data_IF_032458058487
#
_entry.id   IF_032458058487
#
_cell.length_a   1.000
_cell.length_b   1.000
_cell.length_c   1.000
_cell.angle_alpha   90.00
_cell.angle_beta   90.00
_cell.angle_gamma   90.00
#
_symmetry.space_group_name_H-M   'P 1'
#
loop_
_entity.id
_entity.type
_entity.pdbx_description
1 polymer ?
#
# COMPACT_ATOMS: atom_id res chain seq x y z
N UNK A 1 -42.31 -43.72 38.43
CA UNK A 1 -43.25 -45.03 37.95
C UNK A 1 -44.40 -44.73 37.15
N UNK A 2 -44.50 -45.38 35.65
CA UNK A 2 -43.87 -46.30 35.36
C UNK A 2 -43.69 -45.37 33.55
N UNK A 3 -43.71 -46.34 32.56
CA UNK A 3 -42.83 -47.38 32.07
C UNK A 3 -42.88 -47.44 30.81
N UNK A 4 -41.96 -47.64 29.71
CA UNK A 4 -41.80 -48.14 28.66
C UNK A 4 -42.67 -48.46 27.64
N UNK A 5 -42.01 -48.41 26.50
CA UNK A 5 -41.05 -49.43 25.88
C UNK A 5 -41.44 -49.14 24.06
N UNK A 6 -39.87 -49.44 23.71
CA UNK A 6 -39.10 -49.96 22.52
C UNK A 6 -40.21 -49.98 20.80
N UNK A 7 -39.84 -49.43 20.23
CA UNK A 7 -39.28 -50.44 19.59
C UNK A 7 -38.90 -50.49 17.74
N UNK A 8 -37.78 -50.81 17.50
CA UNK A 8 -37.08 -50.87 16.02
C UNK A 8 -37.89 -51.18 14.60
N UNK A 9 -37.55 -50.48 13.57
CA UNK A 9 -37.08 -51.21 12.45
C UNK A 9 -36.36 -50.72 11.39
N UNK A 10 -35.41 -50.99 10.77
CA UNK A 10 -34.57 -50.84 9.70
C UNK A 10 -34.93 -50.86 8.71
N UNK A 11 -34.70 -50.25 7.49
CA UNK A 11 -35.04 -49.57 6.31
C UNK A 11 -33.54 -49.31 5.79
N UNK A 12 -33.46 -49.51 4.59
CA UNK A 12 -32.28 -49.52 3.87
C UNK A 12 -33.06 -48.81 2.38
N UNK A 13 -32.73 -47.73 1.81
CA UNK A 13 -33.39 -47.50 0.44
C UNK A 13 -32.09 -46.70 -0.35
N UNK A 14 -32.05 -46.93 -1.32
CA UNK A 14 -30.78 -46.47 -2.30
C UNK A 14 -31.17 -45.24 -2.89
N UNK A 15 -30.34 -44.29 -2.96
CA UNK A 15 -29.80 -43.29 -3.27
C UNK A 15 -29.33 -43.07 -5.13
N UNK A 16 -30.61 -42.95 -5.97
CA UNK A 16 -30.26 -42.77 -6.76
C UNK A 16 -30.61 -41.22 -7.30
N UNK A 17 -29.24 -40.66 -7.70
CA UNK A 17 -29.47 -39.11 -7.77
C UNK A 17 -29.83 -38.66 -9.22
N UNK A 18 -30.73 -38.30 -9.98
CA UNK A 18 -30.96 -37.99 -11.06
C UNK A 18 -30.79 -36.08 -11.24
N UNK A 19 -30.21 -36.34 -12.53
CA UNK A 19 -29.41 -34.85 -12.81
C UNK A 19 -30.85 -34.60 -13.65
N UNK A 20 -31.27 -33.16 -12.87
CA UNK A 20 -31.90 -32.30 -14.01
C UNK A 20 -31.12 -30.86 -14.95
N UNK A 21 -31.28 -31.29 -16.47
CA UNK A 21 -30.78 -30.93 -17.55
C UNK A 21 -31.47 -29.38 -17.20
N UNK A 22 -31.08 -28.37 -16.90
CA UNK A 22 -31.90 -26.62 -17.09
C UNK A 22 -31.21 -26.48 -18.19
N UNK A 23 -32.39 -26.29 -19.20
CA UNK A 23 -31.82 -24.98 -20.44
C UNK A 23 -30.56 -24.19 -20.56
N UNK A 24 -29.74 -24.10 -21.08
CA UNK A 24 -29.31 -22.75 -21.50
C UNK A 24 -30.04 -21.79 -22.24
N UNK A 25 -30.28 -20.89 -21.59
CA UNK A 25 -30.69 -19.16 -22.36
C UNK A 25 -29.20 -18.56 -22.46
N UNK A 26 -29.29 -18.92 -24.07
CA UNK A 26 -27.92 -18.05 -24.69
C UNK A 26 -28.74 -15.96 -24.23
N UNK A 27 -27.55 -15.91 -23.43
CA UNK A 27 -27.29 -14.54 -23.26
C UNK A 27 -26.12 -14.14 -23.88
N UNK A 28 -26.25 -13.41 -24.94
CA UNK A 28 -24.63 -12.84 -25.73
C UNK A 28 -24.11 -12.00 -24.52
N UNK A 29 -22.84 -12.76 -24.09
CA UNK A 29 -21.57 -11.88 -24.00
C UNK A 29 -20.63 -11.69 -24.84
N UNK A 30 -20.94 -10.51 -24.70
CA UNK A 30 -19.99 -9.24 -25.60
C UNK A 30 -18.49 -9.16 -24.59
N UNK A 31 -17.35 -10.38 -25.58
CA UNK A 31 -16.41 -10.53 -25.21
C UNK A 31 -15.74 -9.24 -25.47
N UNK A 32 -15.24 -8.61 -24.36
CA UNK A 32 -14.26 -7.45 -24.61
C UNK A 32 -13.25 -8.07 -24.89
N UNK A 33 -12.28 -8.60 -25.45
CA UNK A 33 -11.22 -9.00 -25.73
C UNK A 33 -10.06 -7.81 -24.66
N UNK A 34 -9.58 -8.31 -23.63
CA UNK A 34 -8.84 -7.70 -22.94
C UNK A 34 -7.57 -8.34 -23.76
N UNK A 35 -6.52 -7.77 -24.59
CA UNK A 35 -4.88 -8.38 -25.17
C UNK A 35 -4.38 -8.58 -24.01
N UNK A 36 -4.51 -9.05 -23.17
CA UNK A 36 -3.34 -9.73 -22.01
C UNK A 36 -2.26 -10.11 -22.99
N UNK A 37 -1.36 -9.01 -22.82
CA UNK A 37 -0.03 -9.00 -23.25
C UNK A 37 0.94 -9.61 -22.45
N UNK A 38 1.24 -11.15 -22.49
CA UNK A 38 1.78 -11.94 -21.62
C UNK A 38 3.73 -11.62 -21.36
N UNK A 39 4.07 -11.36 -20.82
CA UNK A 39 5.49 -11.22 -20.12
C UNK A 39 6.74 -11.90 -21.11
N UNK A 40 6.12 -12.81 -22.03
CA UNK A 40 6.79 -13.83 -22.89
C UNK A 40 7.60 -12.66 -23.89
N UNK A 41 8.76 -12.40 -23.72
CA UNK A 41 9.91 -12.12 -24.55
C UNK A 41 10.16 -10.67 -24.00
N UNK A 42 9.89 -9.97 -22.87
CA UNK A 42 10.53 -9.34 -22.51
C UNK A 42 12.35 -9.58 -22.26
N UNK A 43 13.34 -8.56 -22.81
CA UNK A 43 14.74 -8.89 -22.69
C UNK A 43 14.71 -7.94 -21.45
N UNK A 44 15.50 -8.91 -20.24
CA UNK A 44 16.13 -7.90 -19.07
C UNK A 44 17.04 -7.18 -19.12
N UNK A 45 17.00 -5.66 -19.18
CA UNK A 45 17.74 -4.23 -19.14
C UNK A 45 18.76 -4.72 -18.53
N UNK A 46 20.37 -4.21 -19.73
CA UNK A 46 21.38 -3.96 -18.57
C UNK A 46 21.09 -2.25 -18.45
N UNK A 47 20.45 -1.83 -18.86
CA UNK A 47 20.65 -0.32 -18.78
C UNK A 47 20.12 0.36 -17.54
N UNK A 48 19.59 -0.17 -16.62
CA UNK A 48 19.92 -0.01 -14.83
C UNK A 48 20.36 -0.24 -14.39
N UNK A 49 21.31 0.05 -13.63
CA UNK A 49 21.92 -0.44 -12.27
C UNK A 49 21.46 -0.95 -10.72
N UNK A 50 21.95 -1.47 -10.13
CA UNK A 50 20.82 -1.47 -8.94
C UNK A 50 21.66 -1.86 -7.71
N UNK A 51 21.91 -0.55 -6.44
CA UNK A 51 22.80 -0.44 -5.46
C UNK A 51 21.97 -0.34 -4.48
N UNK A 52 23.06 -1.73 -3.35
CA UNK A 52 21.92 -1.26 -1.87
C UNK A 52 22.87 -0.51 -1.29
N UNK A 53 21.82 0.09 -0.49
CA UNK A 53 21.87 1.04 0.67
C UNK A 53 21.27 0.42 2.39
N UNK A 54 22.63 0.15 3.05
CA UNK A 54 22.14 -0.29 4.19
C UNK A 54 21.88 0.34 4.99
N UNK A 55 20.97 0.04 5.62
CA UNK A 55 20.43 0.64 6.92
C UNK A 55 20.69 0.36 8.40
N UNK A 56 21.85 1.70 9.00
CA UNK A 56 22.38 1.21 9.69
C UNK A 56 21.36 0.50 11.14
N UNK A 57 22.32 -0.44 11.65
CA UNK A 57 21.61 -1.29 13.07
C UNK A 57 21.20 -2.63 12.16
N UNK A 58 20.57 -2.65 11.38
CA UNK A 58 19.94 -3.85 10.49
C UNK A 58 20.41 -4.56 10.45
N UNK A 59 20.25 -5.75 11.13
CA UNK A 59 20.41 -7.03 11.48
C UNK A 59 19.74 -8.21 10.79
N UNK A 60 19.73 -8.75 10.02
CA UNK A 60 18.84 -9.69 9.16
C UNK A 60 17.72 -9.11 8.77
N UNK A 61 16.32 -9.39 8.80
CA UNK A 61 14.63 -9.21 8.73
C UNK A 61 14.84 -8.24 9.07
N UNK A 62 14.41 -6.77 8.33
CA UNK A 62 13.54 -5.57 9.10
C UNK A 62 12.20 -5.69 8.38
N UNK A 63 11.16 -5.03 9.35
CA UNK A 63 9.87 -4.56 8.58
C UNK A 63 9.91 -3.53 8.16
N UNK A 64 9.94 -3.27 6.61
CA UNK A 64 9.69 -1.89 6.21
C UNK A 64 8.40 -2.11 5.50
N UNK A 65 7.75 -0.88 5.44
CA UNK A 65 6.47 -0.82 4.76
C UNK A 65 6.35 0.72 3.48
N UNK A 66 5.67 1.61 4.35
CA UNK A 66 5.06 2.87 3.93
C UNK A 66 6.30 3.51 4.20
N UNK A 67 7.53 4.14 2.64
CA UNK A 67 8.70 5.06 3.02
C UNK A 67 7.84 6.28 2.78
N UNK A 68 8.57 7.29 2.46
CA UNK A 68 8.53 8.46 1.39
C UNK A 68 9.31 9.44 1.49
N UNK A 69 9.86 9.75 0.46
CA UNK A 69 10.58 10.70 -0.48
C UNK A 69 10.00 12.11 -0.24
N UNK A 70 10.86 13.11 0.56
CA UNK A 70 10.70 14.43 0.30
C UNK A 70 11.37 15.20 -0.96
N UNK A 71 10.46 15.43 -1.94
CA UNK A 71 11.28 15.69 -3.04
C UNK A 71 11.72 17.30 -3.23
N UNK A 72 11.46 18.15 -1.93
CA UNK A 72 12.27 19.43 -1.65
C UNK A 72 13.35 19.47 -0.97
N UNK A 73 13.51 18.50 -0.32
CA UNK A 73 14.87 18.10 0.34
C UNK A 73 15.95 17.37 -0.20
N UNK A 74 15.43 16.34 -0.80
CA UNK A 74 15.86 15.26 -1.61
C UNK A 74 16.48 13.95 -0.48
N UNK A 75 15.89 14.12 0.44
CA UNK A 75 15.11 12.94 1.24
C UNK A 75 14.27 11.52 1.30
N UNK A 76 15.14 10.67 1.41
CA UNK A 76 14.53 9.43 1.40
C UNK A 76 13.96 9.34 2.85
N UNK A 77 12.77 8.67 3.31
CA UNK A 77 12.55 8.19 4.58
C UNK A 77 11.88 7.43 5.14
N UNK A 78 12.69 6.50 5.56
CA UNK A 78 12.72 4.80 5.55
C UNK A 78 12.15 4.63 7.39
N UNK A 79 10.87 4.20 7.55
CA UNK A 79 10.72 3.87 8.97
C UNK A 79 11.61 2.37 9.30
N UNK A 80 12.39 1.60 9.50
CA UNK A 80 12.95 0.68 10.01
C UNK A 80 12.68 0.17 11.21
N UNK A 81 10.89 -0.56 11.61
CA UNK A 81 10.39 -0.97 12.06
C UNK A 81 11.14 -1.70 13.41
N UNK A 82 11.07 -2.95 13.56
CA UNK A 82 11.98 -3.40 14.50
C UNK A 82 13.91 -3.06 15.14
N UNK A 83 14.01 -2.45 14.37
CA UNK A 83 15.40 -1.64 14.95
C UNK A 83 15.06 -0.07 15.73
N UNK A 84 13.36 -0.07 15.89
CA UNK A 84 13.20 1.66 16.37
C UNK A 84 13.26 2.92 16.01
N UNK A 85 13.86 2.70 14.88
CA UNK A 85 14.75 4.04 14.25
C UNK A 85 13.88 4.74 12.79
N UNK A 86 14.10 5.79 12.44
CA UNK A 86 13.84 6.32 10.92
C UNK A 86 14.79 6.34 10.74
N UNK A 87 15.42 6.00 9.57
CA UNK A 87 16.57 5.99 8.28
C UNK A 87 16.21 7.13 7.64
N UNK A 88 16.68 8.34 7.57
CA UNK A 88 16.94 9.51 6.06
C UNK A 88 18.34 8.94 5.41
N UNK A 89 18.04 8.55 4.03
CA UNK A 89 19.28 8.75 3.17
C UNK A 89 18.71 9.55 2.26
N UNK A 90 20.03 10.69 2.54
CA UNK A 90 20.04 11.37 1.17
C UNK A 90 20.61 11.51 -0.33
N UNK A 91 19.52 11.43 -1.16
CA UNK A 91 19.48 11.11 -2.46
C UNK A 91 21.08 11.58 -3.23
N UNK A 92 21.77 12.44 -3.03
CA UNK A 92 22.63 12.86 -3.90
C UNK A 92 23.82 12.38 -3.47
N UNK A 93 24.04 12.01 -2.08
CA UNK A 93 25.19 11.11 -1.40
C UNK A 93 25.41 9.58 -0.99
N UNK A 94 24.20 9.38 -1.04
CA UNK A 94 23.25 7.92 -0.01
C UNK A 94 23.84 7.35 1.27
N UNK A 95 24.20 8.78 1.94
CA UNK A 95 24.39 9.10 3.28
C UNK A 95 23.22 8.56 4.05
N UNK A 96 23.25 8.04 5.15
CA UNK A 96 22.20 7.79 5.81
C UNK A 96 22.55 8.35 7.30
N UNK A 97 21.76 9.20 7.89
CA UNK A 97 21.64 9.35 8.99
C UNK A 97 20.27 8.92 9.60
N UNK A 98 19.72 8.65 11.23
CA UNK A 98 18.87 8.10 11.80
C UNK A 98 18.49 8.99 12.62
N UNK A 99 16.87 8.70 12.64
CA UNK A 99 15.99 9.23 13.96
C UNK A 99 15.84 8.64 14.72
N UNK A 100 16.38 8.34 16.07
CA UNK A 100 16.31 7.16 16.90
C UNK A 100 14.85 7.31 18.13
N UNK A 101 15.01 6.14 19.29
CA UNK A 101 14.21 6.37 19.84
C UNK A 101 12.78 6.26 19.85
N UNK A 102 12.05 5.32 18.92
CA UNK A 102 10.92 5.07 18.53
C UNK A 102 10.47 3.58 19.39
N UNK A 103 9.37 3.66 20.18
CA UNK A 103 9.34 2.45 21.00
C UNK A 103 8.65 1.58 20.08
N UNK A 104 9.59 0.20 20.45
CA UNK A 104 9.06 -0.86 19.53
C UNK A 104 8.68 -2.23 20.65
N UNK A 105 7.59 -2.96 20.05
CA UNK A 105 6.82 -4.05 20.79
C UNK A 105 7.14 -5.07 20.07
N UNK A 106 6.77 -6.52 20.81
CA UNK A 106 6.50 -7.64 20.56
C UNK A 106 5.01 -8.17 19.81
N UNK A 107 4.35 -8.18 18.91
CA UNK A 107 2.95 -8.41 18.39
C UNK A 107 3.08 -10.76 17.96
N UNK A 108 2.03 -10.98 17.57
CA UNK A 108 1.79 -12.45 17.22
C UNK A 108 1.08 -11.77 15.81
N UNK A 109 1.68 -12.31 14.63
CA UNK A 109 0.89 -12.18 13.75
C UNK A 109 1.75 -13.56 12.60
N UNK A 110 0.18 -13.75 12.23
CA UNK A 110 0.37 -15.40 11.42
C UNK A 110 0.93 -16.31 12.35
N UNK A 111 0.12 -16.41 13.74
CA UNK A 111 1.11 -16.97 14.44
C UNK A 111 2.94 -17.44 14.72
N UNK A 112 3.35 -16.33 14.45
CA UNK A 112 5.23 -15.81 14.39
C UNK A 112 4.97 -14.26 15.27
N UNK A 113 5.80 -14.47 16.44
CA UNK A 113 6.13 -13.40 17.39
C UNK A 113 7.04 -12.65 16.35
N UNK A 114 6.98 -11.96 16.37
CA UNK A 114 7.73 -10.06 15.66
C UNK A 114 8.10 -9.12 16.16
N UNK A 115 8.50 -8.61 16.22
CA UNK A 115 9.09 -7.36 16.99
C UNK A 115 8.90 -5.98 15.66
N UNK A 116 7.75 -4.96 16.36
CA UNK A 116 7.33 -3.81 15.57
C UNK A 116 7.52 -2.55 16.17
N UNK A 117 7.92 -1.09 15.20
CA UNK A 117 7.80 -0.19 14.95
C UNK A 117 7.44 0.43 14.35
N UNK A 118 8.02 1.80 14.17
CA UNK A 118 8.06 2.57 13.16
C UNK A 118 7.34 1.83 11.79
N UNK A 119 6.59 1.81 10.87
CA UNK A 119 6.23 0.97 9.71
C UNK A 119 5.59 2.35 8.42
N UNK A 120 5.19 3.37 9.03
CA UNK A 120 4.59 4.23 8.31
C UNK A 120 5.24 5.65 7.94
N UNK A 121 5.34 6.52 7.13
CA UNK A 121 5.71 7.60 7.06
C UNK A 121 4.93 9.04 5.95
N UNK A 122 5.05 9.60 6.49
CA UNK A 122 4.58 10.71 5.35
C UNK A 122 5.50 12.34 5.50
N UNK A 123 5.61 12.96 4.39
CA UNK A 123 6.22 14.07 5.03
C UNK A 123 5.07 15.80 4.36
N UNK A 124 4.61 16.31 4.97
CA UNK A 124 4.59 17.66 4.94
C UNK A 124 4.93 19.05 5.78
N UNK A 125 4.74 20.20 5.22
CA UNK A 125 5.03 21.78 5.88
C UNK A 125 6.02 21.42 6.85
N UNK A 126 7.48 20.58 6.32
CA UNK A 126 8.83 20.50 6.81
C UNK A 126 8.30 19.79 8.14
N UNK A 127 7.27 18.91 8.25
CA UNK A 127 7.38 17.89 9.19
C UNK A 127 7.34 16.42 8.47
N UNK A 128 7.47 15.72 9.51
CA UNK A 128 7.69 14.42 8.95
C UNK A 128 7.12 13.58 10.03
N UNK A 129 5.64 12.98 9.32
CA UNK A 129 4.35 12.24 10.59
C UNK A 129 4.93 10.74 10.49
N UNK A 130 4.99 10.03 11.75
CA UNK A 130 5.34 8.47 11.91
C UNK A 130 3.96 7.94 12.49
N UNK A 131 3.89 6.30 11.69
CA UNK A 131 3.17 5.63 12.49
C UNK A 131 4.04 4.55 13.23
N UNK A 132 3.06 4.59 13.99
CA UNK A 132 4.71 3.59 14.72
C UNK A 132 3.43 2.43 15.61
N UNK A 133 3.68 1.01 14.67
CA UNK A 133 2.89 -0.13 15.34
C UNK A 133 3.85 -0.66 16.26
N UNK A 134 4.69 -0.38 16.94
CA UNK A 134 5.74 -1.25 18.33
C UNK A 134 4.45 -1.02 19.36
N UNK A 135 3.73 0.75 19.36
CA UNK A 135 2.89 1.28 20.45
C UNK A 135 1.83 1.91 20.26
N UNK A 136 1.29 1.73 18.94
CA UNK A 136 -0.02 2.33 18.18
C UNK A 136 0.28 3.81 18.34
N UNK A 137 1.15 4.55 17.87
CA UNK A 137 1.48 5.70 18.18
C UNK A 137 1.71 6.77 16.64
N UNK A 138 1.34 8.09 16.57
CA UNK A 138 1.32 8.87 15.76
C UNK A 138 2.64 9.70 16.20
N UNK A 139 3.82 9.71 15.47
CA UNK A 139 4.86 10.63 16.18
C UNK A 139 5.30 11.85 15.25
N UNK A 140 6.33 12.98 15.69
CA UNK A 140 6.40 14.12 14.66
C UNK A 140 7.50 13.93 14.62
N UNK A 141 8.58 14.29 13.26
CA UNK A 141 10.06 15.16 13.20
C UNK A 141 10.28 16.12 12.35
N UNK A 142 11.15 16.91 13.03
CA UNK A 142 10.93 18.16 12.33
C UNK A 142 11.76 17.75 11.12
N UNK A 143 11.61 18.00 10.00
CA UNK A 143 12.15 17.14 9.04
C UNK A 143 13.66 17.93 8.31
N UNK A 144 13.78 19.20 9.21
CA UNK A 144 15.37 19.88 8.76
C UNK A 144 16.56 19.78 9.83
N UNK A 145 15.96 20.01 11.47
CA UNK A 145 16.34 18.89 12.76
C UNK A 145 16.60 18.19 12.61
N UNK A 146 15.61 17.25 12.58
CA UNK A 146 15.75 15.78 12.48
C UNK A 146 15.43 15.43 14.25
N UNK A 147 15.08 16.56 15.05
CA UNK A 147 14.34 16.21 16.15
C UNK A 147 12.96 15.72 16.22
N UNK A 148 13.11 14.75 16.88
CA UNK A 148 12.23 13.85 17.95
C UNK A 148 10.77 15.09 18.52
N UNK A 149 9.82 14.59 17.87
CA UNK A 149 8.35 15.90 18.61
C UNK A 149 7.80 14.95 19.21
N UNK A 150 6.60 15.01 19.71
CA UNK A 150 5.60 14.57 20.13
C UNK A 150 4.63 13.41 19.86
N UNK A 151 4.68 12.11 20.42
CA UNK A 151 4.01 10.97 19.94
C UNK A 151 2.65 10.66 20.68
N UNK A 152 1.54 10.70 19.89
CA UNK A 152 0.25 10.37 20.35
C UNK A 152 -0.17 9.57 20.10
N UNK A 153 -0.25 8.53 21.45
CA UNK A 153 -1.04 7.52 21.14
C UNK A 153 -2.64 6.85 20.47
N UNK A 154 -2.60 6.45 19.29
CA UNK A 154 -4.19 6.49 18.96
C UNK A 154 -4.87 5.39 18.73
N UNK A 155 -4.39 4.32 19.45
CA UNK A 155 -4.95 2.82 20.60
C UNK A 155 -4.33 2.81 21.50
N UNK A 156 -4.85 1.85 22.34
CA UNK A 156 -4.70 1.28 23.43
C UNK A 156 -3.70 0.22 23.09
N UNK A 157 -2.82 -0.44 23.24
CA UNK A 157 -1.76 -1.50 23.13
C UNK A 157 -1.99 -2.91 23.18
N UNK A 158 -3.52 -2.60 23.96
CA UNK A 158 -4.12 -4.18 23.99
C UNK A 158 -4.97 -4.54 23.17
N UNK A 159 -5.21 -2.93 22.18
CA UNK A 159 -6.18 -3.11 20.85
C UNK A 159 -5.21 -4.45 19.96
N UNK A 160 -3.83 -4.23 20.27
CA UNK A 160 -3.27 -5.13 19.35
C UNK A 160 -3.44 -4.42 17.96
N UNK A 161 -1.90 -5.27 16.66
CA UNK A 161 -1.40 -4.51 15.59
C UNK A 161 -2.33 -4.11 14.71
N UNK A 162 -3.72 -4.27 15.14
CA UNK A 162 -4.83 -4.66 13.54
C UNK A 162 -5.60 -2.58 14.19
N UNK A 163 -4.81 -2.21 15.26
CA UNK A 163 -5.62 -0.86 15.76
C UNK A 163 -4.84 0.28 15.62
N UNK A 164 -3.34 -0.12 15.35
CA UNK A 164 -2.04 0.45 15.27
C UNK A 164 -2.43 1.34 13.82
N UNK A 165 -1.62 2.07 13.68
CA UNK A 165 -1.29 3.25 11.98
C UNK A 165 -0.42 2.52 11.34
N UNK A 166 -1.12 2.14 10.07
CA UNK A 166 -0.63 1.20 9.06
C UNK A 166 -0.28 2.16 7.37
N UNK A 167 -1.34 2.95 7.13
CA UNK A 167 -0.84 3.88 6.50
C UNK A 167 -0.59 5.38 7.28
N UNK A 168 0.19 6.32 6.87
CA UNK A 168 -0.23 7.67 7.18
C UNK A 168 0.17 8.68 6.02
N UNK A 169 -0.78 9.74 6.06
CA UNK A 169 -0.80 10.21 4.60
C UNK A 169 -1.09 12.15 5.15
N UNK A 170 -0.11 12.60 5.31
CA UNK A 170 -0.73 14.41 4.78
C UNK A 170 -1.48 14.52 4.06
N UNK A 171 -2.49 15.68 4.31
CA UNK A 171 -3.34 16.33 3.35
C UNK A 171 -3.06 17.37 3.24
N UNK A 172 -2.13 18.10 2.36
CA UNK A 172 -1.76 19.59 2.30
C UNK A 172 -2.87 20.56 2.40
N UNK A 173 -4.04 19.99 1.80
CA UNK A 173 -5.10 21.05 1.16
C UNK A 173 -6.16 21.67 2.49
N UNK A 174 -5.90 20.71 3.59
CA UNK A 174 -6.63 20.60 5.00
C UNK A 174 -5.74 20.64 6.01
N UNK A 175 -4.76 20.40 5.99
CA UNK A 175 -3.36 20.22 6.98
C UNK A 175 -3.95 19.18 8.22
N UNK A 176 -4.08 18.01 7.37
CA UNK A 176 -4.42 16.94 8.31
C UNK A 176 -3.94 16.08 7.85
N UNK A 177 -4.03 14.64 9.15
CA UNK A 177 -2.97 13.40 8.60
C UNK A 177 -4.55 12.39 8.77
N UNK A 178 -3.92 11.32 7.79
CA UNK A 178 -5.27 10.36 7.72
C UNK A 178 -4.64 9.00 7.67
N UNK A 179 -5.14 8.82 8.61
CA UNK A 179 -4.92 6.89 9.28
C UNK A 179 -5.12 5.91 8.96
N UNK A 180 -5.14 4.78 7.87
CA UNK A 180 -5.82 3.91 7.95
C UNK A 180 -5.18 2.65 9.01
N UNK A 181 -5.84 2.05 9.28
CA UNK A 181 -5.62 1.14 10.95
C UNK A 181 -4.88 -0.34 9.73
N UNK A 182 -4.39 -1.09 10.31
CA UNK A 182 -3.77 -2.69 9.22
C UNK A 182 -5.15 -3.25 9.37
N UNK A 183 -5.20 -4.40 8.48
CA UNK A 183 -5.70 -5.22 8.22
C UNK A 183 -5.55 -6.30 9.58
N UNK A 184 -6.70 -6.80 10.23
CA UNK A 184 -6.78 -7.87 11.35
C UNK A 184 -6.50 -9.19 10.88
N UNK A 185 -5.16 -9.62 12.02
CA UNK A 185 -5.35 -11.53 11.29
C UNK A 185 -6.63 -11.79 11.17
N UNK A 186 -6.94 -12.94 9.91
CA UNK A 186 -7.81 -13.71 9.27
C UNK A 186 -8.63 -14.15 10.36
N UNK A 187 -9.84 -13.87 10.32
CA UNK A 187 -10.64 -14.36 11.29
C UNK A 187 -11.06 -13.93 12.53
N UNK A 188 -10.50 -12.26 12.43
CA UNK A 188 -10.48 -11.36 13.87
C UNK A 188 -11.44 -9.97 13.34
N UNK A 189 -12.39 -9.64 13.28
CA UNK A 189 -12.97 -8.24 13.00
C UNK A 189 -12.44 -7.45 13.31
N UNK A 190 -12.61 -6.82 11.74
CA UNK A 190 -11.57 -5.22 12.24
C UNK A 190 -12.27 -4.49 13.27
N UNK A 191 -11.15 -3.80 13.78
CA UNK A 191 -12.09 -3.06 15.05
C UNK A 191 -12.18 -2.09 14.55
N UNK A 192 -11.91 -1.53 13.28
CA UNK A 192 -12.10 0.14 13.35
C UNK A 192 -12.07 0.17 11.16
N UNK A 193 -12.76 0.10 10.48
CA UNK A 193 -13.28 -0.15 9.01
C UNK A 193 -13.32 1.39 9.01
N UNK A 194 -12.61 2.01 9.28
CA UNK A 194 -12.52 3.56 8.86
C UNK A 194 -10.70 4.43 8.79
N UNK A 195 -10.83 5.55 8.53
CA UNK A 195 -9.67 6.40 7.88
C UNK A 195 -10.32 7.00 9.37
N UNK A 196 -9.02 7.61 10.64
CA UNK A 196 -8.85 8.16 11.44
C UNK A 196 -8.21 9.90 10.41
N UNK A 197 -9.05 10.54 11.30
CA UNK A 197 -8.35 11.95 10.49
C UNK A 197 -8.12 12.98 11.64
N UNK A 198 -7.02 13.74 11.81
CA UNK A 198 -5.97 13.70 12.81
C UNK A 198 -5.95 15.20 12.26
N UNK A 199 -6.26 17.04 13.05
CA UNK A 199 -5.71 17.86 12.66
C UNK A 199 -4.20 17.79 13.02
N UNK A 200 -3.35 19.01 12.01
CA UNK A 200 -2.34 18.87 12.02
C UNK A 200 -2.02 20.88 11.67
N UNK A 201 -3.24 21.16 11.77
CA UNK A 201 -2.74 22.69 11.79
C UNK A 201 -1.57 23.28 12.57
N UNK A 202 -1.66 22.78 13.42
CA UNK A 202 -0.62 23.15 14.54
C UNK A 202 0.89 21.76 14.38
N UNK A 203 1.55 21.72 13.34
CA UNK A 203 2.18 20.36 12.89
C UNK A 203 3.09 19.17 14.34
N UNK A 204 2.98 20.60 15.63
CA UNK A 204 3.72 19.21 16.54
C UNK A 204 2.57 18.96 17.79
N UNK A 205 1.50 19.28 17.82
CA UNK A 205 -0.03 19.00 18.31
C UNK A 205 -1.04 17.83 17.30
N UNK A 206 -1.08 17.02 17.94
CA UNK A 206 -2.14 15.91 16.94
C UNK A 206 -3.88 15.94 17.76
N UNK A 207 -4.77 16.48 16.90
CA UNK A 207 -6.02 16.34 17.75
C UNK A 207 -6.87 15.39 16.42
N UNK A 208 -7.58 14.42 17.37
CA UNK A 208 -8.36 13.50 16.06
C UNK A 208 -9.53 14.59 15.97
N UNK A 209 -9.84 14.57 15.19
CA UNK A 209 -11.06 15.32 14.01
C UNK A 209 -12.48 14.30 13.77
N UNK A 210 -12.38 13.13 13.72
CA UNK A 210 -13.02 12.32 13.05
C UNK A 210 -12.79 11.33 12.68
N UNK A 211 -13.51 10.39 12.36
CA UNK A 211 -13.24 9.13 11.55
C UNK A 211 -14.28 8.81 10.38
N UNK A 212 -13.75 8.85 8.97
CA UNK A 212 -14.60 8.61 7.69
C UNK A 212 -14.53 6.81 7.77
N UNK A 213 -16.25 6.78 7.82
CA UNK A 213 -16.21 4.83 8.01
C UNK A 213 -16.39 4.41 6.48
N UNK A 214 -15.33 3.07 6.82
CA UNK A 214 -15.43 2.85 5.14
C UNK A 214 -16.36 1.49 5.26
N UNK A 215 -16.67 0.39 4.18
CA UNK A 215 -17.31 -0.39 3.61
C UNK A 215 -16.29 -2.22 3.58
N UNK A 216 -14.59 -1.64 4.01
CA UNK A 216 -13.68 -2.56 4.74
C UNK A 216 -12.31 -2.03 4.82
N UNK A 217 -11.85 -2.93 4.76
CA UNK A 217 -10.00 -2.46 5.39
C UNK A 217 -9.70 -1.60 4.18
N UNK A 218 -8.93 -0.33 4.44
CA UNK A 218 -8.25 0.35 3.17
C UNK A 218 -7.43 -0.11 3.34
N UNK A 219 -6.75 -0.15 1.56
CA UNK A 219 -5.14 -0.68 1.26
C UNK A 219 -4.57 0.19 0.49
N UNK A 220 -3.33 0.64 0.30
CA UNK A 220 -2.66 1.66 -0.19
C UNK A 220 -3.52 3.14 -0.37
N UNK A 221 -2.67 4.22 -0.93
CA UNK A 221 -3.78 5.57 -1.39
C UNK A 221 -3.01 6.31 -1.96
N UNK A 222 -3.82 7.57 -2.78
CA UNK A 222 -2.86 8.71 -3.39
C UNK A 222 -3.66 10.18 -2.89
N UNK A 223 -2.93 10.68 -3.41
CA UNK A 223 -4.22 12.11 -2.78
C UNK A 223 -4.03 13.26 -4.09
N UNK A 224 -4.79 13.73 -4.27
CA UNK A 224 -5.08 14.71 -5.57
C UNK A 224 -5.15 15.70 -5.60
N UNK A 225 -4.10 16.80 -4.95
CA UNK A 225 -4.32 18.16 -4.25
C UNK A 225 -4.48 18.78 -4.87
N UNK A 226 -4.86 18.49 -6.93
CA UNK A 226 -5.22 19.69 -7.39
C UNK A 226 -7.41 19.52 -7.50
N UNK A 227 -7.37 18.46 -7.09
CA UNK A 227 -9.04 18.01 -7.21
C UNK A 227 -9.36 18.06 -6.39
N UNK A 228 -8.62 17.57 -4.29
CA UNK A 228 -9.15 17.81 -3.17
C UNK A 228 -9.60 16.36 -3.27
N UNK A 229 -9.15 15.89 -3.80
CA UNK A 229 -9.84 14.06 -3.50
C UNK A 229 -8.33 13.06 -3.53
N UNK A 230 -8.79 12.18 -2.28
CA UNK A 230 -7.84 10.80 -1.67
C UNK A 230 -8.86 9.37 -2.35
N UNK A 231 -7.64 8.68 -2.75
CA UNK A 231 -8.16 7.70 -3.37
C UNK A 231 -7.61 6.59 -2.00
N UNK A 232 -8.04 5.42 -2.18
CA UNK A 232 -8.23 4.32 -1.88
C UNK A 232 -8.74 3.41 -1.73
N UNK A 233 -7.81 2.17 -1.75
CA UNK A 233 -8.49 0.78 -2.05
C UNK A 233 -9.21 0.23 -0.96
N UNK A 234 -10.19 -0.88 -1.02
CA UNK A 234 -11.15 -1.46 -0.20
C UNK A 234 -10.90 -2.83 -0.42
N UNK A 235 -10.04 -3.70 0.10
CA UNK A 235 -9.48 -4.91 -0.14
C UNK A 235 -10.68 -6.16 -0.48
N UNK A 236 -11.57 -6.13 0.87
CA UNK A 236 -12.78 -7.54 0.74
C UNK A 236 -13.77 -6.99 -0.06
N UNK A 237 -13.70 -5.69 -1.10
CA UNK A 237 -15.01 -5.50 -1.77
C UNK A 237 -14.04 -5.41 -3.66
N UNK A 238 -12.88 -5.61 -3.25
CA UNK A 238 -12.25 -5.31 -4.70
C UNK A 238 -12.19 -3.69 -5.56
N UNK A 239 -12.89 -2.87 -4.26
CA UNK A 239 -13.39 -1.31 -4.82
C UNK A 239 -12.09 -0.11 -4.70
N UNK A 240 -11.75 0.58 -5.58
CA UNK A 240 -10.99 1.77 -5.26
C UNK A 240 -12.34 2.76 -4.74
N UNK A 241 -12.43 3.70 -3.83
CA UNK A 241 -13.11 5.04 -3.26
C UNK A 241 -12.22 5.70 -3.75
N UNK A 242 -12.85 7.23 -3.55
CA UNK A 242 -12.80 8.09 -3.87
C UNK A 242 -13.50 9.40 -2.78
N UNK A 243 -12.36 9.77 -1.84
CA UNK A 243 -12.92 10.85 -0.82
C UNK A 243 -12.55 11.88 -1.18
N UNK A 244 -13.39 13.31 -0.91
CA UNK A 244 -13.65 14.39 -1.01
C UNK A 244 -12.83 15.06 0.35
N UNK A 245 -11.70 15.74 0.34
CA UNK A 245 -11.09 15.91 1.69
C UNK A 245 -11.27 16.83 2.07
N UNK A 246 -12.30 17.96 2.16
CA UNK A 246 -12.97 19.07 2.61
C UNK A 246 -14.51 18.19 3.44
N UNK A 247 -15.60 17.75 2.83
CA UNK A 247 -16.13 17.52 3.24
C UNK A 247 -16.20 15.65 4.01
N UNK A 248 -15.06 15.03 3.87
CA UNK A 248 -14.63 13.94 4.53
C UNK A 248 -15.48 12.93 3.88
N UNK A 249 -16.36 13.06 3.20
CA UNK A 249 -17.02 11.95 2.36
C UNK A 249 -16.61 11.29 1.21
N UNK A 250 -17.13 9.96 1.38
CA UNK A 250 -16.71 9.38 0.18
C UNK A 250 -18.15 9.68 -1.24
N UNK A 251 -17.35 9.88 -2.40
CA UNK A 251 -18.05 10.93 -3.63
C UNK A 251 -18.19 9.47 -4.72
N UNK A 252 -16.96 8.91 -4.46
CA UNK A 252 -17.25 7.95 -5.94
C UNK A 252 -16.67 6.77 -5.63
N UNK A 253 -17.12 5.45 -6.24
CA UNK A 253 -16.36 4.12 -6.14
C UNK A 253 -16.72 3.26 -7.12
N UNK A 254 -15.52 2.21 -7.33
CA UNK A 254 -15.33 2.05 -8.69
C UNK A 254 -14.90 0.39 -8.64
N UNK A 255 -15.17 -0.79 -8.69
CA UNK A 255 -15.13 -2.40 -9.14
C UNK A 255 -13.60 -2.54 -10.30
N UNK A 256 -12.79 -2.46 -9.43
CA UNK A 256 -11.73 -2.31 -10.43
C UNK A 256 -10.57 -3.13 -10.39
N UNK A 257 -10.31 -4.15 -9.42
CA UNK A 257 -9.77 -5.76 -9.33
C UNK A 257 -10.12 -6.40 -7.72
N UNK A 258 -9.62 -7.79 -7.94
CA UNK A 258 -10.28 -8.62 -6.52
C UNK A 258 -9.19 -8.28 -5.52
N UNK A 259 -7.73 -7.99 -6.14
CA UNK A 259 -6.44 -8.23 -5.46
C UNK A 259 -5.97 -6.51 -5.36
N UNK A 260 -6.10 -5.83 -4.59
CA UNK A 260 -5.70 -4.26 -4.82
C UNK A 260 -5.21 -4.43 -3.74
N UNK A 261 -3.56 -3.63 -4.25
CA UNK A 261 -2.87 -3.12 -3.50
C UNK A 261 -2.57 -1.41 -3.60
N UNK A 262 -1.39 -1.20 -3.89
CA UNK A 262 -1.02 0.30 -3.66
C UNK A 262 -1.61 1.24 -4.52
N UNK A 263 -1.73 2.29 -4.70
CA UNK A 263 -2.09 3.37 -5.75
C UNK A 263 -0.95 4.60 -5.94
N UNK A 264 -0.96 4.52 -7.37
CA UNK A 264 -0.05 6.03 -7.55
C UNK A 264 -0.85 6.27 -8.40
N UNK A 265 -0.81 8.35 -8.77
CA UNK A 265 -1.92 8.96 -9.42
C UNK A 265 -0.60 10.07 -10.18
N UNK A 266 -1.25 10.00 -11.54
CA UNK A 266 -1.38 11.08 -12.09
C UNK A 266 -1.78 12.37 -12.29
N UNK A 267 -1.72 13.18 -10.97
CA UNK A 267 -2.84 14.21 -10.82
C UNK A 267 -3.59 15.04 -12.22
N UNK A 268 -2.12 15.61 -13.04
CA UNK A 268 -2.41 16.53 -14.02
C UNK A 268 -3.13 16.00 -14.45
N UNK A 269 -3.08 14.40 -15.35
CA UNK A 269 -3.73 13.85 -16.22
C UNK A 269 -5.12 13.18 -15.87
N UNK A 270 -5.26 12.90 -14.42
CA UNK A 270 -6.47 12.40 -14.35
C UNK A 270 -6.03 10.47 -13.93
N UNK A 271 -4.86 10.28 -14.13
CA UNK A 271 -4.92 8.63 -14.20
C UNK A 271 -4.31 8.28 -12.97
N UNK A 272 -5.54 7.42 -12.22
CA UNK A 272 -5.21 6.75 -11.42
C UNK A 272 -4.59 5.11 -12.19
N UNK A 273 -3.46 4.51 -10.90
CA UNK A 273 -2.83 3.35 -11.20
C UNK A 273 -2.72 2.72 -10.22
N UNK A 274 -3.71 1.48 -10.10
CA UNK A 274 -3.40 0.40 -8.97
C UNK A 274 -2.78 -0.74 -9.46
N UNK A 275 -2.20 -1.04 -7.99
CA UNK A 275 -1.51 -2.30 -8.12
C UNK A 275 -2.71 -3.77 -7.98
N UNK A 276 -2.53 -4.66 -8.57
CA UNK A 276 -3.65 -5.41 -8.63
C UNK A 276 -2.90 -7.10 -8.61
N UNK A 277 -2.69 -7.66 -7.92
CA UNK A 277 -1.75 -9.36 -7.46
C UNK A 277 -0.71 -9.35 -8.27
N UNK A 278 -0.54 -9.36 -9.74
CA UNK A 278 0.45 -9.66 -10.59
C UNK A 278 0.29 -8.53 -12.04
N UNK A 279 -0.32 -8.07 -11.95
CA UNK A 279 -0.48 -6.50 -12.37
C UNK A 279 -0.94 -5.51 -12.50
N UNK A 280 -0.53 -4.05 -13.15
CA UNK A 280 -1.14 -2.89 -12.61
C UNK A 280 -1.91 -1.82 -13.67
N UNK A 281 -3.09 -1.20 -13.34
CA UNK A 281 -4.14 -1.30 -13.91
C UNK A 281 -4.34 0.67 -13.74
N UNK A 282 -4.55 1.15 -15.04
CA UNK A 282 -4.62 2.53 -15.48
C UNK A 282 -6.25 2.56 -15.48
N UNK A 283 -6.57 3.81 -14.83
CA UNK A 283 -8.09 4.02 -14.25
C UNK A 283 -8.32 5.88 -14.97
N UNK A 284 -9.31 6.03 -15.61
CA UNK A 284 -9.15 7.18 -15.79
C UNK A 284 -10.47 7.76 -14.95
N UNK A 285 -10.16 8.70 -13.79
CA UNK A 285 -10.60 9.35 -12.57
C UNK A 285 -11.44 10.22 -12.99
N UNK A 286 -10.97 11.22 -14.24
CA UNK A 286 -11.94 12.36 -14.41
C UNK A 286 -12.69 11.85 -15.29
N UNK A 287 -13.08 10.39 -16.04
CA UNK A 287 -13.87 9.97 -16.49
C UNK A 287 -14.79 8.86 -15.57
N UNK A 288 -15.03 8.90 -14.33
CA UNK A 288 -15.59 8.25 -14.12
C UNK A 288 -15.26 6.81 -13.73
N UNK A 289 -14.25 6.69 -13.39
CA UNK A 289 -13.28 5.58 -12.91
C UNK A 289 -13.18 4.22 -14.31
N UNK A 290 -13.29 5.34 -15.48
CA UNK A 290 -13.19 4.19 -16.57
C UNK A 290 -11.85 3.39 -16.78
N UNK A 291 -11.51 2.14 -16.83
CA UNK A 291 -10.33 1.37 -16.93
C UNK A 291 -10.28 1.06 -18.12
N UNK A 292 -8.74 1.96 -18.51
CA UNK A 292 -7.57 2.26 -19.84
C UNK A 292 -7.41 1.35 -20.34
N UNK A 293 -6.20 0.32 -19.09
CA UNK A 293 -5.65 -0.23 -19.66
C UNK A 293 -4.86 -1.40 -18.26
N UNK A 294 -3.87 -2.47 -18.85
CA UNK A 294 -3.69 -3.02 -17.58
C UNK A 294 -2.53 -3.98 -18.29
N UNK A 295 -1.26 -3.93 -17.65
CA UNK A 295 -0.18 -4.45 -17.95
C UNK A 295 0.42 -5.70 -16.69
N UNK A 296 0.47 -7.05 -17.28
CA UNK A 296 1.38 -7.60 -16.35
C UNK A 296 2.42 -7.46 -15.90
N UNK A 297 3.16 -7.56 -14.78
CA UNK A 297 4.52 -7.11 -13.95
C UNK A 297 5.41 -7.86 -13.27
N UNK A 298 4.30 -9.07 -12.65
CA UNK A 298 4.55 -10.36 -12.03
C UNK A 298 4.00 -10.41 -10.49
N UNK A 299 4.06 -11.17 -9.85
CA UNK A 299 2.94 -11.49 -8.51
C UNK A 299 3.74 -10.84 -7.29
N UNK A 300 3.29 -10.58 -6.11
CA UNK A 300 3.61 -9.97 -5.15
C UNK A 300 3.91 -8.50 -4.88
N UNK A 301 3.03 -7.87 -5.85
CA UNK A 301 2.91 -6.17 -5.86
C UNK A 301 2.57 -5.45 -4.62
N UNK A 302 2.83 -4.46 -4.25
CA UNK A 302 2.66 -3.47 -2.67
C UNK A 302 2.53 -2.24 -3.38
N UNK A 303 2.90 -1.04 -2.48
CA UNK A 303 3.11 -0.09 -3.40
C UNK A 303 3.89 0.32 -4.35
N UNK A 304 3.11 0.70 -5.23
CA UNK A 304 4.25 1.49 -6.79
C UNK A 304 4.04 2.82 -6.32
N UNK A 305 4.87 3.66 -7.11
CA UNK A 305 4.88 5.15 -7.41
C UNK A 305 4.99 5.47 -8.92
N UNK A 306 4.59 6.93 -9.26
CA UNK A 306 4.18 7.49 -10.35
C UNK A 306 5.97 8.86 -10.57
N UNK A 307 6.38 8.59 -11.14
CA UNK A 307 6.99 9.89 -11.74
C UNK A 307 6.19 10.67 -12.87
N UNK A 308 5.73 11.99 -12.29
CA UNK A 308 4.85 12.83 -13.04
C UNK A 308 6.01 13.75 -14.48
N UNK A 309 7.14 13.82 -13.98
CA UNK A 309 8.12 14.42 -14.47
C UNK A 309 8.62 13.27 -15.42
N UNK A 310 9.05 12.22 -15.44
CA UNK A 310 9.41 11.12 -16.51
C UNK A 310 7.87 10.45 -17.01
N UNK A 311 6.88 10.65 -16.81
CA UNK A 311 5.57 9.77 -16.93
C UNK A 311 5.90 8.30 -16.77
N UNK A 312 6.58 7.94 -16.12
CA UNK A 312 7.72 6.51 -15.46
C UNK A 312 6.37 6.31 -14.36
N UNK A 313 6.08 4.94 -14.65
CA UNK A 313 5.26 3.77 -12.98
C UNK A 313 6.23 2.73 -12.83
N UNK A 314 6.80 2.65 -11.71
CA UNK A 314 7.15 1.81 -10.88
C UNK A 314 6.43 0.60 -10.37
N UNK A 315 6.63 -0.42 -10.82
CA UNK A 315 6.12 -1.84 -9.98
C UNK A 315 6.97 -2.76 -9.90
N UNK A 316 7.21 -3.11 -8.27
CA UNK A 316 8.39 -4.51 -7.90
C UNK A 316 7.12 -5.30 -7.53
N UNK A 317 7.66 -6.92 -8.40
CA UNK A 317 7.06 -7.54 -7.86
C UNK A 317 7.77 -8.44 -7.00
N UNK A 318 7.97 -8.67 -5.81
CA UNK A 318 8.09 -9.54 -5.20
C UNK A 318 8.45 -11.02 -5.12
N UNK A 319 7.87 -11.89 -5.50
CA UNK A 319 7.96 -13.30 -5.77
C UNK A 319 8.74 -13.67 -7.22
N UNK A 320 8.60 -12.82 -8.30
CA UNK A 320 9.64 -12.98 -9.39
C UNK A 320 11.24 -12.01 -9.41
N UNK A 321 11.16 -11.45 -8.15
CA UNK A 321 12.26 -10.46 -8.16
C UNK A 321 12.49 -9.27 -9.31
N UNK A 322 11.35 -8.99 -9.68
CA UNK A 322 11.38 -7.64 -11.14
C UNK A 322 11.01 -6.78 -10.40
N UNK A 323 11.51 -5.30 -11.09
CA UNK A 323 11.10 -4.35 -10.85
C UNK A 323 10.73 -3.51 -12.77
N UNK A 324 9.37 -3.92 -12.49
CA UNK A 324 8.90 -3.01 -13.96
C UNK A 324 8.85 -1.65 -14.20
N UNK A 325 9.47 -0.91 -14.92
CA UNK A 325 9.25 0.20 -15.16
C UNK A 325 8.68 0.51 -16.46
N UNK A 326 7.91 1.18 -16.43
CA UNK A 326 6.52 1.08 -17.36
C UNK A 326 6.24 2.93 -17.69
N UNK A 327 6.12 2.80 -19.04
CA UNK A 327 5.97 4.58 -19.69
C UNK A 327 4.86 4.88 -19.65
N UNK A 328 3.82 5.65 -19.52
CA UNK A 328 2.21 6.07 -19.14
C UNK A 328 2.44 7.23 -20.15
N UNK A 329 1.34 6.14 -21.56
CA UNK A 329 1.33 7.48 -22.59
C UNK A 329 0.34 8.55 -21.99
N UNK A 330 -0.04 9.32 -23.07
CA UNK A 330 -0.63 10.62 -22.82
C UNK A 330 -2.15 9.96 -22.95
N UNK A 331 -2.19 8.58 -23.42
CA UNK A 331 -4.14 8.12 -23.24
C UNK A 331 -3.89 7.82 -21.97
N UNK A 332 -2.98 7.53 -21.41
CA UNK A 332 -3.00 6.46 -19.79
C UNK A 332 -2.87 4.79 -20.17
N UNK A 333 -2.21 4.44 -21.23
CA UNK A 333 -1.86 3.48 -21.60
C UNK A 333 -0.19 3.15 -20.96
N UNK A 334 -0.28 1.88 -21.24
CA UNK A 334 0.78 1.02 -20.71
C UNK A 334 1.93 0.94 -21.49
N UNK A 335 3.31 1.30 -21.58
CA UNK A 335 4.14 0.40 -22.67
C UNK A 335 5.14 0.03 -21.32
N UNK A 336 5.84 -1.43 -21.50
CA UNK A 336 6.90 -1.37 -20.70
C UNK A 336 8.13 -1.02 -21.22
N UNK A 337 8.70 -0.29 -20.61
CA UNK A 337 10.46 0.03 -20.93
C UNK A 337 11.63 -0.22 -20.40
N UNK A 338 11.36 -1.09 -19.07
CA UNK A 338 12.51 -1.71 -19.10
C UNK A 338 11.81 -2.56 -17.83
N UNK A 339 12.48 -4.02 -17.62
CA UNK A 339 12.28 -5.56 -16.71
C UNK A 339 13.94 -5.47 -16.19
N UNK A 340 13.72 -4.80 -15.01
CA UNK A 340 14.98 -5.04 -13.71
C UNK A 340 15.32 -5.70 -12.73
N UNK A 341 15.64 -6.44 -12.91
CA UNK A 341 16.50 -7.77 -12.04
C UNK A 341 16.80 -7.28 -10.75
N UNK A 342 15.75 -7.40 -9.25
CA UNK A 342 16.09 -7.05 -8.41
C UNK A 342 16.12 -7.98 -7.07
N UNK A 343 15.60 -8.53 -6.25
CA UNK A 343 16.26 -9.59 -5.24
C UNK A 343 14.44 -9.95 -4.71
N UNK A 344 14.54 -11.59 -4.73
CA UNK A 344 13.44 -11.84 -3.99
C UNK A 344 12.67 -11.45 -2.64
N UNK A 345 11.87 -11.05 -2.70
CA UNK A 345 11.28 -10.12 -1.35
C UNK A 345 11.21 -8.77 -1.60
N UNK A 346 12.17 -8.19 -2.11
CA UNK A 346 11.78 -6.41 -2.87
C UNK A 346 11.08 -6.14 -2.96
N UNK A 347 9.77 -5.63 -2.64
CA UNK A 347 8.41 -4.68 -2.83
C UNK A 347 8.57 -3.30 -2.33
N UNK A 348 7.44 -2.60 -2.84
CA UNK A 348 6.51 -1.54 -2.36
C UNK A 348 7.85 -0.80 -3.45
N UNK A 349 8.08 0.31 -3.72
CA UNK A 349 8.77 1.41 -4.70
C UNK A 349 8.76 2.70 -4.81
N UNK A 350 9.54 3.87 -4.42
CA UNK A 350 9.29 5.46 -4.46
C UNK A 350 10.10 5.39 -6.33
N UNK A 351 9.47 6.46 -6.37
CA UNK A 351 10.17 7.25 -7.48
C UNK A 351 11.22 8.21 -6.68
N UNK A 352 12.49 8.42 -7.14
CA UNK A 352 13.03 9.71 -7.17
C UNK A 352 13.11 10.88 -8.03
N UNK A 353 14.47 11.23 -8.19
CA UNK A 353 14.68 12.75 -9.05
C UNK A 353 14.89 11.58 -10.85
N UNK A 354 14.73 12.44 -11.38
CA UNK A 354 14.89 11.49 -12.82
C UNK A 354 14.17 10.34 -13.04
N UNK A 355 15.13 9.21 -13.72
CA UNK A 355 14.76 7.81 -13.20
C UNK A 355 15.11 7.05 -12.82
N UNK A 356 15.19 7.87 -11.41
CA UNK A 356 15.60 6.65 -9.99
C UNK A 356 14.69 5.98 -9.43
N UNK A 357 14.67 4.72 -8.70
CA UNK A 357 13.46 4.38 -8.01
C UNK A 357 14.20 4.12 -6.90
N UNK A 358 13.91 3.74 -5.63
CA UNK A 358 14.05 3.37 -4.47
C UNK A 358 12.87 2.05 -4.20
N UNK A 359 13.44 1.13 -3.74
CA UNK A 359 12.77 -0.43 -3.18
C UNK A 359 12.96 -0.94 -1.82
N UNK A 360 12.06 -1.46 -1.04
CA UNK A 360 12.28 -1.83 -0.03
C UNK A 360 12.71 -3.49 0.38
N UNK A 361 14.07 -3.90 0.39
CA UNK A 361 14.37 -5.05 0.87
C UNK A 361 14.64 -5.65 2.05
N UNK A 362 13.23 -5.92 2.95
CA UNK A 362 12.82 -6.39 4.05
C UNK A 362 13.88 -7.49 4.71
N UNK A 363 14.28 -8.61 3.69
CA UNK A 363 15.13 -9.74 3.93
C UNK A 363 16.54 -9.37 4.43
N UNK A 364 17.12 -8.12 3.61
CA UNK A 364 18.62 -7.81 4.20
C UNK A 364 18.42 -6.24 4.88
N UNK A 365 17.12 -5.88 5.31
CA UNK A 365 16.89 -4.50 6.01
C UNK A 365 17.60 -3.64 5.09
N UNK A 366 17.37 -3.22 4.03
CA UNK A 366 17.96 -2.48 2.96
C UNK A 366 17.48 -1.94 2.09
N UNK A 367 17.80 -0.43 1.61
CA UNK A 367 17.12 -0.16 0.69
C UNK A 367 18.04 -0.42 -0.41
N UNK A 368 16.91 -0.87 -2.12
CA UNK A 368 18.00 -0.92 -3.24
C UNK A 368 17.15 0.23 -4.20
N UNK A 369 18.68 1.14 -4.78
CA UNK A 369 18.55 2.15 -5.18
C UNK A 369 18.81 1.59 -6.69
N UNK A 370 17.62 2.25 -7.51
CA UNK A 370 17.85 1.60 -8.92
C UNK A 370 17.83 3.00 -10.35
N UNK A 371 19.13 2.89 -10.36
CA UNK A 371 19.15 3.88 -11.76
C UNK A 371 19.58 3.75 -12.65
N UNK A 372 19.25 4.74 -13.82
CA UNK A 372 19.49 4.75 -15.26
C UNK A 372 20.86 4.84 -15.46
N UNK A 373 21.67 4.04 -16.48
CA UNK A 373 22.89 4.21 -16.87
C UNK A 373 23.50 5.30 -17.74
#
# INVERSE_FOLDING_TARGET
MPSNDSSRSKGRGDSSWKVKLVKLCAVGSLLISLSTTRLEGHKVTSDYEVTPIALPGASGVVTLDYFAFDRSTGKLWVPASNTGNVDVIDESSDAVSQVTGFKTGEVELRGRKITLGPTAVSVGDGMVYIGNRGDSSLCVIDAHTLKHGECLQVAPPSAGPAAAPDAVVYVAATKELWITTGAPPIGVASADKAIQVFDVSEPRHFKLKLKIPLDGSAEGYAVDNQRGLFYTNIEETGKTVAIDVRSHKVIAEWKVHDDLQGLALDSRRGFLFVACGDHVVSVDVSHGGRLIDSLVTGPGLDNIDFSSEQKLLYAAASVTATLSIIEVGDDGKFRLKALVPTVKGARGVLAGKGETAYLIDPAEGRILKVTHK
#
